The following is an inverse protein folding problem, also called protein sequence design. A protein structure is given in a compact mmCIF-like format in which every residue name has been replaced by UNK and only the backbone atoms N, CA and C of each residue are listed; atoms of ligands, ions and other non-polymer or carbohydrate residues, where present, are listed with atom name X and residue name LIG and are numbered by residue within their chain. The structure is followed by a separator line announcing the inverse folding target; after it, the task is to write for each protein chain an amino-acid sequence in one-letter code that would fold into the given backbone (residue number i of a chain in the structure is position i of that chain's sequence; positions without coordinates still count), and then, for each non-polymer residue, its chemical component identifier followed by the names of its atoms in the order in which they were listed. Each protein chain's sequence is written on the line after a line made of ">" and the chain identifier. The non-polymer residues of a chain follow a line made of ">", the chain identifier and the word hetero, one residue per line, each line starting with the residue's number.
data_IF_049801337028
#
_entry.id   IF_049801337028
#
_cell.length_a   1.000
_cell.length_b   1.000
_cell.length_c   1.000
_cell.angle_alpha   90.00
_cell.angle_beta   90.00
_cell.angle_gamma   90.00
#
_symmetry.space_group_name_H-M   'P 1'
#
loop_
_entity.id
_entity.type
_entity.pdbx_description
1 polymer ?
#
# COMPACT_ATOMS: atom_id res chain seq x y z
N UNK A 1 13.85 1.61 -25.15
CA UNK A 1 13.39 1.82 -23.65
C UNK A 1 14.36 1.47 -23.11
N UNK A 2 14.60 2.52 -21.86
CA UNK A 2 15.80 2.72 -20.92
C UNK A 2 15.18 2.53 -19.59
N UNK A 3 15.49 1.83 -19.01
CA UNK A 3 14.73 0.92 -17.58
C UNK A 3 15.61 1.57 -16.40
N UNK A 4 15.14 2.30 -15.38
CA UNK A 4 16.06 2.42 -14.26
C UNK A 4 15.28 1.02 -13.14
N UNK A 5 16.20 0.27 -12.61
CA UNK A 5 15.83 -0.92 -11.67
C UNK A 5 16.28 -0.40 -10.41
N UNK A 6 15.00 -0.05 -9.67
CA UNK A 6 15.59 0.14 -8.00
C UNK A 6 15.16 -0.65 -7.12
N UNK A 7 16.26 -1.34 -6.74
CA UNK A 7 16.53 -2.78 -6.18
C UNK A 7 16.77 -2.48 -4.44
N UNK A 8 15.56 -3.48 -3.52
CA UNK A 8 16.28 -3.41 -2.27
C UNK A 8 16.55 -4.59 -2.13
N UNK A 9 17.86 -4.94 -1.32
CA UNK A 9 18.72 -6.48 -1.29
C UNK A 9 17.78 -6.82 0.02
N UNK A 10 17.13 -5.83 1.09
CA UNK A 10 16.45 -6.41 1.93
C UNK A 10 14.97 -7.03 1.80
N UNK A 11 14.46 -6.32 0.59
CA UNK A 11 12.97 -7.04 0.18
C UNK A 11 12.85 -8.33 0.27
N UNK A 12 11.44 -8.75 1.13
CA UNK A 12 10.85 -10.18 1.02
C UNK A 12 11.85 -11.01 2.18
N UNK A 13 12.50 -10.66 2.85
CA UNK A 13 13.95 -10.75 3.69
C UNK A 13 14.99 -11.74 3.42
N UNK A 14 15.66 -10.70 1.95
CA UNK A 14 16.76 -11.04 1.60
C UNK A 14 16.58 -11.93 -0.09
N UNK A 15 15.06 -11.99 -0.48
CA UNK A 15 14.66 -12.41 -1.62
C UNK A 15 14.93 -11.89 -2.99
N UNK A 16 14.91 -10.75 -2.88
CA UNK A 16 16.02 -9.80 -4.28
C UNK A 16 16.91 -10.26 -3.83
N UNK A 17 18.16 -10.64 -3.59
CA UNK A 17 20.00 -11.16 -3.84
C UNK A 17 19.07 -12.43 -4.31
N UNK A 18 17.88 -13.77 -4.03
CA UNK A 18 18.13 -14.88 -4.23
C UNK A 18 17.28 -14.52 -5.85
N UNK A 19 16.69 -14.11 -6.11
CA UNK A 19 15.95 -14.09 -7.77
C UNK A 19 16.63 -13.10 -8.63
N UNK A 20 17.68 -12.52 -8.15
CA UNK A 20 18.54 -11.55 -9.25
C UNK A 20 19.58 -12.28 -9.91
N UNK A 21 19.52 -13.28 -9.77
CA UNK A 21 20.26 -14.27 -11.26
C UNK A 21 19.40 -14.77 -11.87
N UNK A 22 18.24 -14.90 -11.41
CA UNK A 22 17.05 -15.30 -12.39
C UNK A 22 17.05 -13.94 -13.78
N UNK A 23 16.69 -12.81 -12.84
CA UNK A 23 16.15 -11.64 -13.39
C UNK A 23 17.33 -11.43 -14.56
N UNK A 24 19.01 -11.12 -14.54
CA UNK A 24 19.94 -10.85 -14.94
C UNK A 24 19.81 -11.68 -16.09
N UNK A 25 19.63 -12.72 -16.12
CA UNK A 25 19.28 -13.69 -17.23
C UNK A 25 18.33 -13.72 -18.30
N UNK A 26 16.74 -13.34 -17.34
CA UNK A 26 15.70 -12.72 -18.30
C UNK A 26 16.01 -11.38 -19.31
N UNK A 27 16.69 -10.72 -18.20
CA UNK A 27 16.93 -9.34 -18.73
C UNK A 27 18.10 -9.75 -20.09
N UNK A 28 18.49 -9.94 -20.49
CA UNK A 28 19.72 -10.46 -21.38
C UNK A 28 19.33 -11.15 -22.33
N UNK A 29 18.44 -12.18 -21.77
CA UNK A 29 17.80 -12.96 -23.39
C UNK A 29 16.79 -11.97 -23.93
N UNK A 30 16.42 -10.91 -23.24
CA UNK A 30 15.29 -9.85 -23.90
C UNK A 30 16.17 -8.67 -24.46
N UNK A 31 17.70 -8.71 -24.48
CA UNK A 31 18.08 -7.73 -24.82
C UNK A 31 17.55 -6.49 -24.11
N UNK A 32 17.63 -6.03 -22.90
CA UNK A 32 16.97 -4.49 -22.55
C UNK A 32 18.04 -3.84 -22.16
N UNK A 33 17.95 -2.78 -22.25
CA UNK A 33 18.72 -1.47 -22.06
C UNK A 33 18.63 -1.20 -20.65
N UNK A 34 19.12 -1.30 -19.38
CA UNK A 34 18.66 -0.79 -18.20
C UNK A 34 19.98 -0.51 -17.38
N UNK A 35 19.49 0.16 -16.18
CA UNK A 35 20.47 0.50 -15.41
C UNK A 35 19.86 0.41 -13.50
N UNK A 36 21.02 -0.61 -12.87
CA UNK A 36 20.75 -0.60 -11.58
C UNK A 36 21.06 0.02 -10.81
N UNK A 37 19.89 0.19 -9.63
CA UNK A 37 20.50 1.14 -8.39
C UNK A 37 20.01 0.66 -7.23
N UNK A 38 20.85 0.04 -6.33
CA UNK A 38 20.69 -0.64 -5.10
C UNK A 38 20.18 0.97 -4.04
N UNK A 39 19.34 0.37 -3.06
CA UNK A 39 18.72 0.74 -2.02
C UNK A 39 20.16 0.81 -0.79
N UNK A 40 20.71 1.77 -0.30
CA UNK A 40 21.20 1.30 0.98
C UNK A 40 20.70 1.61 2.42
N UNK A 41 19.59 2.36 2.28
CA UNK A 41 19.04 2.65 3.69
C UNK A 41 17.58 3.33 3.11
N UNK A 42 16.58 3.27 3.83
CA UNK A 42 15.32 3.98 4.31
C UNK A 42 15.28 5.44 3.99
N UNK A 43 14.62 5.82 3.09
CA UNK A 43 14.16 7.41 1.92
C UNK A 43 15.33 7.24 0.81
N UNK A 44 16.22 6.29 0.70
CA UNK A 44 17.34 6.27 -0.47
C UNK A 44 16.76 5.63 -2.04
N UNK A 45 15.66 5.13 -1.66
CA UNK A 45 15.13 5.09 -3.35
C UNK A 45 14.57 6.61 -3.70
N UNK A 46 13.52 7.29 -2.27
CA UNK A 46 13.11 8.54 -2.98
C UNK A 46 13.55 9.28 -3.36
N UNK A 47 15.59 9.56 -3.18
CA UNK A 47 16.39 10.53 -3.48
C UNK A 47 16.51 10.19 -4.58
N UNK A 48 17.21 8.62 -4.88
CA UNK A 48 17.92 8.57 -6.18
C UNK A 48 16.91 8.67 -7.77
N UNK A 49 15.42 8.33 -7.45
CA UNK A 49 15.20 7.78 -8.22
C UNK A 49 14.32 9.25 -8.63
N UNK A 50 14.22 10.69 -7.47
CA UNK A 50 14.17 11.68 -8.29
C UNK A 50 14.79 12.97 -8.62
N UNK A 51 16.38 12.57 -8.31
CA UNK A 51 17.27 12.94 -8.99
C UNK A 51 17.58 12.36 -10.79
N UNK A 52 17.26 10.50 -10.58
CA UNK A 52 17.04 10.38 -11.55
C UNK A 52 15.89 10.02 -12.92
N UNK A 53 14.66 9.81 -12.38
CA UNK A 53 13.72 10.02 -13.61
C UNK A 53 13.57 10.58 -14.72
N UNK A 54 14.08 12.17 -14.79
CA UNK A 54 14.38 12.26 -16.20
C UNK A 54 15.28 11.43 -17.37
N UNK A 55 16.00 10.93 -16.79
CA UNK A 55 17.02 9.91 -17.56
C UNK A 55 16.61 8.64 -18.11
N UNK A 56 15.40 8.46 -17.64
CA UNK A 56 15.00 7.04 -17.84
C UNK A 56 13.54 7.24 -18.49
N UNK A 57 13.13 6.00 -19.20
CA UNK A 57 11.74 5.94 -19.81
C UNK A 57 10.58 5.30 -18.98
N UNK A 58 11.12 4.52 -17.75
CA UNK A 58 10.63 3.61 -17.02
C UNK A 58 11.12 3.30 -16.03
N UNK A 59 10.76 3.83 -14.20
CA UNK A 59 11.78 3.02 -13.04
C UNK A 59 10.86 1.81 -12.71
N UNK A 60 11.64 1.07 -12.32
CA UNK A 60 10.99 -0.37 -11.77
C UNK A 60 11.55 -0.68 -11.12
N UNK A 61 10.25 -1.15 -10.18
CA UNK A 61 10.78 -1.04 -8.52
C UNK A 61 10.78 -2.88 -8.14
N UNK A 62 11.97 -3.38 -7.76
CA UNK A 62 12.32 -4.56 -7.63
C UNK A 62 12.43 -4.72 -6.28
N UNK A 63 10.86 -4.92 -5.62
CA UNK A 63 11.02 -5.04 -3.77
C UNK A 63 9.56 -5.59 -3.11
N UNK A 64 9.50 -4.60 -2.28
CA UNK A 64 8.08 -4.60 -1.62
C UNK A 64 7.47 -3.54 -1.63
N UNK A 65 6.99 -3.22 -0.83
CA UNK A 65 5.90 -1.95 -0.97
C UNK A 65 6.17 -0.72 -0.29
N UNK A 66 7.18 -1.03 0.57
CA UNK A 66 7.94 0.01 0.72
C UNK A 66 8.61 0.69 0.12
N UNK A 67 9.31 -0.36 -0.31
CA UNK A 67 10.04 0.46 -1.57
C UNK A 67 9.53 1.13 -2.49
N UNK A 68 8.44 0.45 -2.88
CA UNK A 68 7.34 0.78 -3.67
C UNK A 68 7.03 2.53 -3.48
N UNK A 69 6.70 2.86 -2.07
CA UNK A 69 6.04 3.85 -1.74
C UNK A 69 7.16 5.10 -2.27
N UNK A 70 8.17 4.70 -1.77
CA UNK A 70 9.99 5.30 -1.62
C UNK A 70 10.00 5.56 -2.90
N UNK A 71 9.99 4.96 -4.19
CA UNK A 71 10.42 5.34 -5.57
C UNK A 71 8.94 5.76 -6.16
N UNK A 72 7.66 5.74 -5.66
CA UNK A 72 6.69 6.78 -5.80
C UNK A 72 6.77 7.98 -5.67
N UNK A 73 7.03 8.31 -4.31
CA UNK A 73 7.58 9.67 -3.49
C UNK A 73 8.36 10.02 -4.42
N UNK A 74 9.69 9.77 -5.05
CA UNK A 74 10.80 10.15 -6.03
C UNK A 74 10.19 10.45 -7.42
N UNK A 75 9.53 10.00 -7.73
CA UNK A 75 8.72 10.04 -9.08
C UNK A 75 7.98 10.95 -9.25
N UNK A 76 6.69 11.33 -8.29
CA UNK A 76 5.67 12.43 -8.33
C UNK A 76 6.33 13.62 -8.31
N UNK A 77 5.51 14.28 -9.43
CA UNK A 77 6.25 15.70 -10.05
C UNK A 77 6.84 15.06 -11.23
N UNK A 78 7.31 14.26 -11.84
CA UNK A 78 8.20 13.69 -13.04
C UNK A 78 6.38 13.53 -13.90
N UNK A 79 6.83 12.75 -15.15
CA UNK A 79 6.62 11.96 -16.10
C UNK A 79 7.24 10.22 -16.23
N UNK A 80 7.62 10.00 -15.75
CA UNK A 80 8.15 8.82 -15.97
C UNK A 80 7.23 7.55 -15.12
N UNK A 81 6.81 6.96 -15.87
CA UNK A 81 5.84 5.47 -15.33
C UNK A 81 6.39 4.89 -14.26
N UNK A 82 5.98 4.19 -13.56
CA UNK A 82 6.39 3.19 -12.53
C UNK A 82 6.33 1.70 -12.85
N UNK A 83 7.02 0.90 -12.97
CA UNK A 83 5.92 -0.38 -12.74
C UNK A 83 6.67 -1.03 -11.43
N UNK A 84 6.43 -2.78 -11.31
CA UNK A 84 6.53 -2.68 -10.13
C UNK A 84 6.80 -4.85 -10.51
N UNK A 85 8.27 -5.15 -10.29
CA UNK A 85 8.17 -6.43 -10.01
C UNK A 85 8.32 -6.94 -8.17
N UNK A 86 7.17 -7.60 -8.14
CA UNK A 86 6.34 -7.82 -6.35
C UNK A 86 7.71 -8.38 -5.85
N UNK A 87 8.83 -8.50 -4.95
CA UNK A 87 9.68 -9.36 -3.67
C UNK A 87 9.58 -9.75 -2.65
N UNK A 88 8.14 -8.29 -2.32
CA UNK A 88 7.72 -8.26 -0.87
C UNK A 88 7.37 -9.52 -0.21
N UNK A 89 6.74 -9.31 1.08
CA UNK A 89 5.37 -10.31 1.69
C UNK A 89 4.19 -10.07 1.44
N UNK A 90 3.55 -8.35 1.35
CA UNK A 90 2.65 -7.94 0.80
C UNK A 90 2.54 -7.92 -0.24
N UNK A 91 2.68 -7.27 -0.95
CA UNK A 91 2.43 -6.50 -2.44
C UNK A 91 1.48 -6.32 -2.34
N UNK A 92 0.83 -5.21 -1.73
CA UNK A 92 -0.98 -4.48 -1.36
C UNK A 92 -1.20 -4.14 -2.74
N UNK A 93 -0.61 -3.46 -2.80
CA UNK A 93 -0.60 -1.94 -4.23
C UNK A 93 -0.44 -3.12 -5.78
N UNK A 94 0.32 -4.29 -5.68
CA UNK A 94 0.54 -4.91 -7.21
C UNK A 94 -0.89 -6.06 -7.07
N UNK A 95 -1.31 -5.96 -5.76
CA UNK A 95 -2.80 -6.62 -5.73
C UNK A 95 -4.03 -6.08 -6.31
N UNK A 96 -4.16 -4.67 -5.79
CA UNK A 96 -4.92 -3.88 -6.08
C UNK A 96 -4.97 -3.07 -7.11
N UNK A 97 -3.55 -2.99 -7.80
CA UNK A 97 -3.78 -2.43 -9.55
C UNK A 97 -3.73 -4.22 -10.33
N UNK A 98 -4.08 -4.88 -9.34
CA UNK A 98 -4.25 -6.12 -10.45
C UNK A 98 -3.08 -6.48 -11.42
N UNK A 99 -2.01 -6.57 -10.70
CA UNK A 99 -0.83 -6.66 -11.74
C UNK A 99 -0.58 -8.29 -11.61
N UNK A 100 0.76 -8.34 -11.83
CA UNK A 100 1.33 -9.83 -12.16
C UNK A 100 2.10 -9.98 -11.15
N UNK A 101 2.21 -11.24 -9.72
CA UNK A 101 2.64 -11.52 -8.69
C UNK A 101 4.05 -11.95 -8.93
N UNK A 102 4.01 -12.79 -10.22
CA UNK A 102 5.72 -13.65 -10.56
C UNK A 102 6.62 -13.08 -11.36
N UNK A 103 7.76 -12.94 -11.54
CA UNK A 103 8.98 -12.59 -11.99
C UNK A 103 8.74 -12.40 -13.45
N UNK A 104 8.34 -13.80 -14.22
CA UNK A 104 8.31 -13.91 -15.45
C UNK A 104 7.47 -12.83 -15.85
N UNK A 105 6.06 -13.03 -15.77
CA UNK A 105 4.82 -12.61 -15.55
C UNK A 105 4.99 -10.68 -15.69
N UNK A 106 5.66 -10.57 -14.73
CA UNK A 106 5.79 -9.02 -14.35
C UNK A 106 6.94 -8.66 -15.49
N UNK A 107 8.18 -9.35 -15.78
CA UNK A 107 8.72 -8.54 -16.96
C UNK A 107 8.46 -8.91 -18.31
N UNK A 108 7.50 -9.69 -18.34
CA UNK A 108 6.17 -9.52 -19.77
C UNK A 108 5.34 -8.67 -19.56
N UNK A 109 4.95 -8.30 -18.63
CA UNK A 109 4.21 -6.83 -18.02
C UNK A 109 4.75 -5.87 -18.64
N UNK A 110 6.15 -5.51 -17.97
CA UNK A 110 7.24 -4.47 -18.02
C UNK A 110 7.34 -4.35 -20.32
N UNK A 111 7.63 -5.43 -20.76
CA UNK A 111 7.99 -5.32 -22.20
C UNK A 111 6.95 -5.10 -22.88
N UNK A 112 5.68 -5.60 -22.31
CA UNK A 112 4.26 -5.35 -23.65
C UNK A 112 3.45 -3.93 -22.95
N UNK A 113 3.97 -3.45 -21.90
CA UNK A 113 3.23 -2.20 -21.05
C UNK A 113 3.11 -1.19 -21.51
N UNK A 114 2.11 -0.35 -21.42
CA UNK A 114 1.71 1.15 -21.73
C UNK A 114 1.43 2.21 -20.35
N UNK A 115 1.37 3.25 -20.15
CA UNK A 115 1.29 4.06 -18.96
C UNK A 115 -0.28 3.84 -18.99
N UNK A 116 -0.65 3.56 -17.65
CA UNK A 116 -1.90 3.76 -17.08
C UNK A 116 -2.00 4.76 -15.70
N UNK A 117 -2.98 5.50 -16.09
CA UNK A 117 -2.66 6.90 -14.49
C UNK A 117 -3.73 6.28 -14.11
N UNK A 118 -3.50 6.05 -11.83
CA UNK A 118 -4.13 5.77 -11.20
C UNK A 118 -4.10 7.11 -10.05
N UNK A 119 -5.17 7.40 -9.21
CA UNK A 119 -5.51 8.20 -8.23
C UNK A 119 -3.87 8.24 -7.18
N UNK A 120 -3.84 9.32 -6.82
CA UNK A 120 -2.92 9.52 -6.00
C UNK A 120 -3.32 10.28 -4.50
N UNK A 121 -3.14 8.94 -3.67
CA UNK A 121 -3.20 10.48 -2.14
C UNK A 121 -2.21 11.16 -1.75
N UNK A 122 -2.35 12.17 -1.05
CA UNK A 122 -1.72 12.38 -0.04
C UNK A 122 -1.98 13.34 0.79
N UNK A 123 -1.10 12.71 1.87
CA UNK A 123 -1.00 13.21 3.47
C UNK A 123 -0.99 14.16 3.75
N UNK A 124 -1.38 14.57 4.49
CA UNK A 124 -1.22 16.62 5.57
C UNK A 124 -0.25 17.07 3.92
N UNK A 125 -0.31 17.26 3.11
CA UNK A 125 -0.12 18.35 1.96
C UNK A 125 1.62 17.55 1.74
N UNK A 126 2.19 16.53 2.25
CA UNK A 126 3.43 16.36 2.10
C UNK A 126 4.00 14.96 1.27
N UNK A 127 3.15 14.06 1.83
CA UNK A 127 3.39 12.42 0.80
C UNK A 127 2.02 12.03 0.89
N UNK A 128 2.90 11.38 -0.15
CA UNK A 128 1.78 10.39 -1.29
C UNK A 128 2.03 9.22 -1.23
N UNK A 129 0.80 8.48 -1.03
CA UNK A 129 0.67 6.87 -1.23
C UNK A 129 -0.82 6.95 -2.33
N UNK A 130 -0.54 5.63 -2.71
CA UNK A 130 -1.48 4.65 -3.62
C UNK A 130 -2.38 4.07 -3.54
N UNK A 131 -2.25 3.20 -2.06
CA UNK A 131 -3.15 2.26 -1.63
C UNK A 131 -3.92 2.51 -0.55
N UNK A 132 -3.67 2.14 0.97
CA UNK A 132 -4.40 2.43 1.80
C UNK A 132 -3.59 3.11 3.06
N UNK A 133 -3.96 4.50 3.74
CA UNK A 133 -3.73 4.68 5.08
C UNK A 133 -4.62 4.21 6.03
N UNK A 134 -4.33 3.20 6.87
CA UNK A 134 -4.52 2.91 8.12
C UNK A 134 -4.30 3.60 9.50
N UNK A 135 -5.72 4.21 10.37
CA UNK A 135 -5.47 4.63 11.57
C UNK A 135 -6.90 4.05 12.10
N UNK A 136 -5.81 3.68 13.87
CA UNK A 136 -6.22 3.22 14.87
C UNK A 136 -5.53 1.46 14.79
N UNK A 137 -6.28 0.80 15.05
CA UNK A 137 -5.64 -0.58 15.21
C UNK A 137 -5.40 -1.22 14.19
N UNK A 138 -5.41 -0.98 12.67
CA UNK A 138 -4.79 -1.44 11.81
C UNK A 138 -3.47 -1.13 11.61
N UNK A 139 -3.63 -0.02 12.00
CA UNK A 139 -1.73 1.04 11.98
C UNK A 139 -1.21 -0.07 13.56
N UNK A 140 -1.84 -0.61 14.77
CA UNK A 140 -1.18 -1.13 15.81
C UNK A 140 -1.10 -2.98 15.67
N UNK A 141 -1.67 -3.08 14.70
CA UNK A 141 -1.77 -4.65 14.23
C UNK A 141 -0.37 -4.95 13.44
N UNK A 142 -0.11 -3.59 12.20
CA UNK A 142 0.84 -3.58 11.49
C UNK A 142 2.17 -3.38 12.71
N UNK A 143 2.51 -2.55 13.57
CA UNK A 143 3.45 -2.31 14.18
C UNK A 143 3.86 -3.61 14.65
N UNK A 144 2.47 -4.44 15.50
CA UNK A 144 3.32 -5.91 15.89
C UNK A 144 3.39 -7.15 15.20
N UNK A 145 2.98 -6.70 13.71
CA UNK A 145 3.22 -7.85 12.45
C UNK A 145 4.32 -7.62 12.09
N UNK A 146 5.28 -6.55 12.32
CA UNK A 146 6.75 -6.26 12.25
C UNK A 146 8.32 -7.28 12.90
N UNK A 147 7.42 -8.05 14.19
CA UNK A 147 7.95 -8.39 15.44
C UNK A 147 8.08 -10.03 15.19
N UNK A 148 7.33 -10.38 14.21
CA UNK A 148 6.58 -11.87 13.69
C UNK A 148 7.66 -11.89 12.71
N UNK A 149 8.78 -13.06 13.07
CA UNK A 149 9.96 -13.39 11.96
C UNK A 149 9.93 -14.34 11.40
N UNK A 150 8.93 -15.53 12.10
CA UNK A 150 8.53 -16.64 11.47
C UNK A 150 7.68 -17.13 10.62
N UNK A 151 6.79 -16.22 10.06
CA UNK A 151 5.55 -16.33 9.33
C UNK A 151 5.80 -15.48 8.15
N UNK A 152 4.71 -15.44 6.55
CA UNK A 152 5.43 -14.70 5.86
C UNK A 152 4.07 -14.25 4.52
N UNK A 153 3.18 -13.65 4.27
CA UNK A 153 2.20 -12.92 3.46
C UNK A 153 1.21 -12.75 4.78
N UNK A 154 0.21 -12.88 4.52
CA UNK A 154 -0.76 -12.53 5.38
C UNK A 154 -1.38 -13.51 6.77
N UNK A 155 -0.65 -14.18 6.81
CA UNK A 155 -0.14 -15.23 8.29
C UNK A 155 0.41 -14.18 8.98
N UNK A 156 1.05 -13.63 8.61
CA UNK A 156 1.64 -12.47 9.81
C UNK A 156 0.60 -11.74 10.08
N UNK A 157 -0.18 -11.27 9.54
CA UNK A 157 -1.06 -10.22 9.78
C UNK A 157 -2.47 -10.98 10.58
N UNK A 158 -2.49 -11.76 10.13
CA UNK A 158 -3.83 -12.45 10.29
C UNK A 158 -3.31 -12.90 12.27
N UNK A 159 -2.20 -13.37 12.85
CA UNK A 159 -1.07 -13.84 13.74
C UNK A 159 -1.16 -12.43 14.92
N UNK A 160 -0.80 -11.56 13.97
CA UNK A 160 -0.59 -9.99 14.55
C UNK A 160 -2.18 -9.43 14.84
N UNK A 161 -2.96 -9.37 14.20
CA UNK A 161 -4.60 -8.96 14.81
C UNK A 161 -4.60 -9.86 16.12
N UNK A 162 -4.89 -11.56 15.72
CA UNK A 162 -5.41 -12.28 17.29
C UNK A 162 -4.38 -11.60 18.56
N UNK A 163 -3.04 -11.53 18.68
CA UNK A 163 -2.08 -11.31 19.31
C UNK A 163 -2.65 -9.63 19.96
N UNK A 164 -3.35 -8.91 19.01
CA UNK A 164 -3.60 -7.53 19.55
C UNK A 164 -4.89 -7.00 19.92
N UNK A 165 -5.74 -7.93 19.40
CA UNK A 165 -7.20 -7.62 19.79
C UNK A 165 -7.22 -7.55 21.06
N UNK A 166 -6.55 -7.75 22.17
CA UNK A 166 -7.24 -7.92 23.65
C UNK A 166 -6.33 -6.16 23.89
N UNK A 167 -5.30 -6.03 23.41
CA UNK A 167 -4.55 -4.95 23.44
C UNK A 167 -4.80 -3.38 23.19
N UNK A 168 -6.10 -3.18 22.30
CA UNK A 168 -6.60 -2.07 21.57
C UNK A 168 -7.85 -2.25 21.85
N UNK A 169 -8.55 -1.11 22.75
CA UNK A 169 -10.24 -0.27 22.44
C UNK A 169 -9.99 0.72 21.51
N UNK A 170 -11.65 0.93 21.13
CA UNK A 170 -11.92 1.85 20.27
C UNK A 170 -11.76 3.36 21.14
N UNK A 171 -11.13 3.91 20.12
CA UNK A 171 -11.20 5.80 20.66
C UNK A 171 -12.36 6.35 20.01
N UNK A 172 -12.12 7.91 20.69
CA UNK A 172 -13.05 8.68 19.75
C UNK A 172 -12.64 9.05 19.05
N UNK A 173 -13.03 9.11 17.82
CA UNK A 173 -12.76 10.13 16.31
C UNK A 173 -14.04 11.17 15.84
N UNK A 174 -13.43 12.04 15.15
CA UNK A 174 -14.12 12.75 14.53
C UNK A 174 -13.94 12.39 12.85
N UNK A 175 -14.24 11.76 12.15
CA UNK A 175 -13.95 11.99 10.76
C UNK A 175 -15.21 12.48 9.91
N UNK A 176 -14.47 13.95 9.71
CA UNK A 176 -14.96 14.88 8.31
C UNK A 176 -14.67 14.43 6.90
N UNK A 177 -15.51 14.27 6.05
CA UNK A 177 -15.80 13.78 4.68
C UNK A 177 -16.52 15.08 3.77
N UNK A 178 -16.24 15.36 2.71
CA UNK A 178 -16.59 16.12 1.58
C UNK A 178 -18.21 16.29 2.44
N UNK A 179 -19.03 15.98 2.24
CA UNK A 179 -20.54 15.72 2.71
C UNK A 179 -20.82 15.37 4.23
N UNK A 180 -20.21 14.68 4.82
CA UNK A 180 -20.49 14.04 5.87
C UNK A 180 -19.57 13.99 7.01
N UNK A 181 -20.12 13.48 8.72
CA UNK A 181 -19.15 13.92 9.56
C UNK A 181 -19.41 12.52 10.56
N UNK A 182 -19.24 11.72 10.82
CA UNK A 182 -19.10 10.49 11.77
C UNK A 182 -18.23 11.21 12.89
N UNK A 183 -18.95 11.06 14.11
CA UNK A 183 -17.91 11.17 15.60
C UNK A 183 -18.71 10.32 16.45
N UNK A 184 -17.32 9.32 16.57
CA UNK A 184 -18.04 8.19 17.42
C UNK A 184 -16.55 7.22 17.90
N UNK A 185 -16.53 6.60 18.65
CA UNK A 185 -15.81 5.60 18.55
C UNK A 185 -15.38 4.78 18.02
N UNK A 186 -14.25 4.77 17.18
CA UNK A 186 -13.87 3.79 16.32
C UNK A 186 -12.90 3.01 16.53
N UNK A 187 -12.67 1.60 16.39
CA UNK A 187 -12.32 0.47 16.57
C UNK A 187 -10.74 1.06 15.36
N UNK A 188 -10.81 1.29 14.22
CA UNK A 188 -10.01 1.62 13.10
C UNK A 188 -11.05 2.50 11.82
N UNK A 189 -9.94 3.34 11.39
CA UNK A 189 -10.70 3.98 10.02
C UNK A 189 -9.26 3.79 8.96
N UNK A 190 -9.75 2.90 7.97
CA UNK A 190 -9.17 2.37 7.03
C UNK A 190 -9.90 3.93 5.80
N UNK A 191 -8.54 4.17 5.27
CA UNK A 191 -8.81 5.39 4.01
C UNK A 191 -7.99 4.83 2.68
N UNK A 192 -9.49 3.86 1.90
CA UNK A 192 -8.67 2.83 0.96
C UNK A 192 -8.74 3.97 -0.13
N UNK A 193 -7.69 3.62 -0.97
CA UNK A 193 -7.55 3.84 -2.37
C UNK A 193 -7.67 2.58 -3.37
N UNK A 194 -6.76 1.70 -2.79
CA UNK A 194 -6.57 0.14 -2.97
C UNK A 194 -7.49 -0.97 -2.28
N UNK A 195 -7.76 -1.80 -3.07
CA UNK A 195 -8.60 -2.53 -1.84
C UNK A 195 -7.81 -3.84 -0.88
N UNK A 196 -6.66 -4.01 -1.45
CA UNK A 196 -5.64 -4.77 -0.80
C UNK A 196 -4.84 -4.07 0.46
N UNK A 197 -4.78 -5.08 1.63
CA UNK A 197 -4.32 -4.46 3.09
C UNK A 197 -3.67 -5.93 3.49
N UNK A 198 -2.53 -6.05 4.16
CA UNK A 198 -2.10 -6.29 5.08
C UNK A 198 -1.83 -8.20 4.15
N UNK A 199 -1.33 -8.28 3.32
CA UNK A 199 -1.52 -9.50 2.06
C UNK A 199 -2.46 -9.65 1.81
N UNK A 200 -3.64 -9.31 1.62
CA UNK A 200 -4.42 -9.76 0.45
C UNK A 200 -6.02 -9.82 1.55
N UNK A 201 -5.88 -9.48 2.76
CA UNK A 201 -7.01 -8.72 3.64
C UNK A 201 -8.18 -7.80 3.04
N UNK A 202 -8.92 -7.11 3.12
CA UNK A 202 -9.55 -6.36 2.64
C UNK A 202 -10.84 -5.78 3.71
N UNK A 203 -10.42 -4.46 3.91
CA UNK A 203 -11.26 -3.34 4.53
C UNK A 203 -12.44 -2.59 3.84
N UNK A 204 -12.11 -2.27 2.42
CA UNK A 204 -12.54 -1.55 1.41
C UNK A 204 -12.73 -2.57 -0.15
N UNK A 205 -13.78 -3.30 0.08
CA UNK A 205 -13.54 -5.22 -1.25
C UNK A 205 -13.52 -4.03 -2.51
N UNK A 206 -14.22 -2.60 -2.25
CA UNK A 206 -14.71 -2.11 -3.97
C UNK A 206 -14.03 -1.04 -4.27
N UNK A 207 -12.96 -0.63 -3.14
CA UNK A 207 -11.98 0.50 -3.49
C UNK A 207 -11.72 0.14 -4.87
N UNK A 208 -11.31 1.66 -5.87
CA UNK A 208 -10.49 1.29 -7.17
C UNK A 208 -9.70 2.42 -7.35
N UNK A 209 -8.37 1.86 -7.78
CA UNK A 209 -7.45 3.28 -8.19
C UNK A 209 -7.67 3.77 -8.95
N UNK A 210 -8.82 4.43 -10.03
CA UNK A 210 -9.02 4.89 -11.10
C UNK A 210 -10.22 6.08 -11.29
N UNK A 211 -11.03 5.99 -9.82
CA UNK A 211 -12.41 6.40 -9.65
C UNK A 211 -12.58 7.78 -9.04
N UNK A 212 -11.78 8.51 -8.47
CA UNK A 212 -11.30 9.77 -7.92
C UNK A 212 -11.83 10.04 -6.67
N UNK A 213 -12.35 8.65 -6.07
CA UNK A 213 -12.22 8.59 -4.52
C UNK A 213 -11.60 7.74 -4.10
N UNK A 214 -11.94 8.50 -2.44
CA UNK A 214 -11.35 7.26 -0.97
C UNK A 214 -13.18 6.52 -0.88
N UNK A 215 -12.27 5.10 -0.63
CA UNK A 215 -13.21 4.36 -0.19
C UNK A 215 -13.35 4.22 1.83
N UNK A 216 -13.96 5.21 2.26
CA UNK A 216 -13.33 5.05 4.06
C UNK A 216 -13.99 4.17 4.57
N UNK A 217 -13.39 2.82 5.18
CA UNK A 217 -13.91 2.25 5.83
C UNK A 217 -13.60 2.37 7.51
N UNK A 218 -14.97 2.57 8.42
CA UNK A 218 -15.32 3.12 9.53
C UNK A 218 -15.16 1.78 10.22
N UNK A 219 -14.95 1.40 11.04
CA UNK A 219 -15.30 0.22 12.08
C UNK A 219 -15.66 0.84 13.59
N UNK A 220 -16.69 1.25 13.92
CA UNK A 220 -17.03 1.78 15.29
C UNK A 220 -16.77 0.92 16.46
N UNK A 221 -17.12 0.84 17.76
CA UNK A 221 -16.70 -0.05 19.03
C UNK A 221 -17.14 -1.33 18.49
N UNK A 222 -16.60 -2.35 18.89
CA UNK A 222 -16.47 -3.46 18.35
C UNK A 222 -15.47 -4.52 19.63
N UNK A 223 -16.33 -5.54 20.03
CA UNK A 223 -15.35 -6.58 20.72
C UNK A 223 -14.83 -7.70 20.46
N UNK A 224 -13.44 -7.64 20.75
CA UNK A 224 -12.42 -8.80 20.16
C UNK A 224 -13.53 -10.16 19.95
N UNK A 225 -14.57 -10.50 20.66
CA UNK A 225 -14.61 -11.80 20.72
C UNK A 225 -16.06 -11.47 18.76
N UNK A 226 -16.49 -10.56 18.78
CA UNK A 226 -17.56 -10.31 17.52
C UNK A 226 -16.09 -10.21 16.27
N UNK A 227 -15.18 -9.48 16.51
CA UNK A 227 -14.04 -9.65 15.34
C UNK A 227 -13.49 -11.37 15.24
N UNK A 228 -13.43 -11.97 15.73
CA UNK A 228 -13.05 -13.12 15.99
C UNK A 228 -14.10 -14.19 14.93
N UNK A 229 -15.11 -14.21 15.19
CA UNK A 229 -16.66 -14.77 14.86
C UNK A 229 -16.59 -14.34 12.79
N UNK A 230 -16.59 -12.49 12.97
CA UNK A 230 -16.60 -12.42 11.63
C UNK A 230 -15.48 -12.45 10.92
N UNK A 231 -13.80 -12.80 11.07
CA UNK A 231 -12.73 -12.81 10.83
C UNK A 231 -12.65 -13.42 9.11
N UNK A 232 -13.64 -14.26 8.65
CA UNK A 232 -13.97 -15.06 7.49
C UNK A 232 -14.30 -13.95 7.06
N UNK A 233 -15.34 -12.99 6.56
CA UNK A 233 -15.46 -11.77 6.52
C UNK A 233 -14.83 -10.99 5.73
N UNK A 234 -13.74 -10.62 6.64
CA UNK A 234 -12.45 -9.67 6.15
C UNK A 234 -11.79 -10.42 5.17
N UNK A 235 -11.50 -12.07 5.38
CA UNK A 235 -10.98 -12.80 4.68
C UNK A 235 -11.70 -12.92 3.40
N UNK A 236 -13.20 -12.87 3.16
CA UNK A 236 -13.22 -13.38 1.97
C UNK A 236 -14.05 -11.54 1.47
N UNK A 237 -13.76 -10.67 1.71
CA UNK A 237 -13.94 -9.71 1.06
C UNK A 237 -15.76 -9.30 1.85
N UNK A 238 -15.92 -9.45 2.43
CA UNK A 238 -17.52 -9.12 3.12
C UNK A 238 -17.65 -8.46 4.61
N UNK A 239 -16.87 -7.58 4.49
CA UNK A 239 -16.69 -6.70 5.68
C UNK A 239 -17.89 -5.97 5.96
N UNK A 240 -18.30 -5.51 4.66
CA UNK A 240 -19.55 -4.55 4.40
C UNK A 240 -20.85 -5.21 5.42
N UNK A 241 -20.93 -6.66 5.34
CA UNK A 241 -22.24 -7.19 6.02
C UNK A 241 -22.06 -7.38 7.53
N UNK A 242 -21.09 -6.47 8.37
CA UNK A 242 -20.63 -6.19 9.52
C UNK A 242 -21.67 -4.79 9.94
N UNK A 243 -22.69 -5.05 10.85
CA UNK A 243 -23.05 -3.73 11.58
C UNK A 243 -22.24 -2.87 11.76
N UNK A 244 -21.07 -2.77 12.45
CA UNK A 244 -19.79 -1.92 13.13
C UNK A 244 -19.48 -1.21 12.01
N UNK A 245 -19.16 -1.61 10.48
CA UNK A 245 -18.78 -1.40 9.31
C UNK A 245 -19.35 -0.55 8.64
N UNK A 246 -18.93 0.88 8.80
CA UNK A 246 -19.17 1.66 7.88
C UNK A 246 -18.22 1.68 6.74
N UNK A 247 -19.02 2.08 5.28
CA UNK A 247 -18.12 2.37 4.21
C UNK A 247 -18.75 3.49 3.30
N UNK A 248 -17.47 4.82 3.51
CA UNK A 248 -18.17 5.95 2.71
C UNK A 248 -17.11 6.00 1.76
N UNK A 249 -17.90 7.41 0.76
CA UNK A 249 -17.09 7.63 -0.85
C UNK A 249 -16.62 9.33 -0.45
N UNK A 250 -14.98 9.33 -0.20
CA UNK A 250 -14.61 10.51 -0.30
C UNK A 250 -13.59 11.41 -0.99
N UNK A 251 -13.29 12.75 -1.24
CA UNK A 251 -12.26 13.07 -1.99
C UNK A 251 -11.03 13.72 -1.18
N UNK A 252 -11.41 14.10 0.23
CA UNK A 252 -11.49 14.47 1.20
C UNK A 252 -11.47 13.83 2.89
N UNK A 253 -10.94 13.86 3.37
CA UNK A 253 -10.62 13.29 4.94
C UNK A 253 -10.04 13.88 5.82
N UNK A 254 -10.84 14.30 6.68
CA UNK A 254 -10.27 14.67 8.15
C UNK A 254 -10.30 13.78 8.80
N UNK A 255 -9.56 13.42 9.81
CA UNK A 255 -9.63 12.44 11.03
C UNK A 255 -8.78 13.33 12.50
N UNK A 256 -9.49 13.32 13.24
CA UNK A 256 -9.20 13.76 14.14
C UNK A 256 -9.86 13.11 15.62
N UNK A 257 -8.80 12.71 16.57
CA UNK A 257 -8.48 12.12 18.11
C UNK A 257 -8.35 12.76 18.92
N UNK A 258 -9.22 12.28 20.13
CA UNK A 258 -8.59 12.73 21.42
C UNK A 258 -7.32 12.23 21.81
N UNK A 259 -7.09 11.44 21.60
CA UNK A 259 -5.29 10.73 21.54
C UNK A 259 -4.58 10.58 20.71
N UNK A 260 -3.18 10.92 20.71
CA UNK A 260 -2.15 10.27 19.76
C UNK A 260 -2.70 8.97 18.82
N UNK A 261 -2.97 8.46 17.56
CA UNK A 261 -3.53 7.23 17.09
C UNK A 261 -1.80 6.63 16.31
N UNK A 262 -1.58 5.29 15.97
CA UNK A 262 -0.94 5.33 15.05
C UNK A 262 -1.60 5.02 14.04
N UNK A 263 -0.49 5.01 12.96
CA UNK A 263 -1.18 5.50 11.04
C UNK A 263 0.24 4.71 10.65
N UNK A 264 -0.16 4.53 9.18
CA UNK A 264 0.58 3.58 8.42
C UNK A 264 0.35 4.22 7.12
N UNK A 265 1.18 4.81 6.04
CA UNK A 265 0.75 5.37 4.43
C UNK A 265 0.84 3.47 3.88
N UNK A 266 0.54 2.89 3.28
CA UNK A 266 0.88 1.52 2.56
C UNK A 266 1.60 0.73 3.38
N UNK A 267 1.48 0.60 4.19
CA UNK A 267 2.31 -0.46 5.46
C UNK A 267 3.38 0.62 5.97
N UNK A 268 3.45 1.17 5.92
CA UNK A 268 5.05 2.13 6.41
C UNK A 268 4.22 2.85 7.57
N UNK A 269 4.81 2.80 8.64
CA UNK A 269 4.46 3.70 9.61
C UNK A 269 4.96 4.47 10.28
N UNK A 270 4.38 5.65 10.31
CA UNK A 270 4.28 7.17 10.59
C UNK A 270 4.55 7.37 11.92
N UNK A 271 6.08 7.84 12.05
CA UNK A 271 6.31 8.26 13.68
C UNK A 271 5.60 9.43 13.96
N UNK A 272 5.37 9.63 15.30
CA UNK A 272 5.17 11.21 16.52
C UNK A 272 3.01 10.72 16.83
N UNK A 273 2.85 11.60 17.63
CA UNK A 273 2.02 11.88 18.48
C UNK A 273 1.09 12.60 17.15
N UNK A 274 0.10 11.71 16.35
CA UNK A 274 -0.99 12.71 15.69
C UNK A 274 -2.15 12.62 16.13
N UNK A 275 -2.84 13.48 16.34
CA UNK A 275 -4.41 13.47 16.59
C UNK A 275 -4.77 14.20 15.43
N UNK A 276 -4.39 14.80 14.22
CA UNK A 276 -5.05 15.46 13.17
C UNK A 276 -4.59 14.39 12.15
N UNK A 277 -5.42 14.03 11.01
CA UNK A 277 -4.95 13.16 9.88
C UNK A 277 -5.59 14.13 8.75
N UNK A 278 -5.21 14.58 7.78
CA UNK A 278 -5.59 14.94 6.18
C UNK A 278 -4.99 14.57 5.41
N UNK A 279 -6.42 13.63 4.52
CA UNK A 279 -6.06 13.12 3.15
C UNK A 279 -6.78 13.68 2.14
N UNK A 280 -6.22 14.00 1.13
CA UNK A 280 -7.07 14.48 -0.64
C UNK A 280 -6.23 13.39 -1.40
N UNK A 281 -7.57 13.32 -2.66
CA UNK A 281 -6.90 12.65 -3.78
C UNK A 281 -6.68 13.39 -4.63
N UNK A 282 -6.18 12.91 -5.67
CA UNK A 282 -5.26 13.33 -6.64
C UNK A 282 -5.48 12.69 -7.71
N UNK A 283 -7.08 13.08 -8.15
CA UNK A 283 -7.64 11.88 -9.45
C UNK A 283 -6.60 11.68 -10.87
N UNK A 284 -5.78 10.73 -11.11
CA UNK A 284 -5.05 10.35 -12.06
C UNK A 284 -3.98 11.01 -11.99
N UNK A 285 -3.49 11.44 -10.37
CA UNK A 285 -2.01 12.14 -10.34
C UNK A 285 -0.63 11.32 -10.42
N UNK A 286 -1.10 9.69 -10.72
CA UNK A 286 0.07 8.95 -10.72
C UNK A 286 0.14 7.65 -11.88
N UNK A 287 1.23 7.84 -12.72
CA UNK A 287 1.45 6.79 -13.88
C UNK A 287 2.07 6.18 -13.24
N UNK A 288 1.17 4.52 -13.70
CA UNK A 288 1.80 3.12 -13.98
C UNK A 288 2.16 2.41 -14.64
N UNK A 289 2.67 1.57 -15.03
CA UNK A 289 3.27 0.72 -15.85
C UNK A 289 2.60 -0.43 -16.21
N UNK A 290 1.30 -1.25 -17.11
CA UNK A 290 0.37 -2.08 -17.09
C UNK A 290 0.50 -2.73 -18.65
N UNK A 291 0.48 -3.83 -18.90
CA UNK A 291 0.35 -4.72 -19.69
C UNK A 291 -0.97 -5.43 -19.80
N UNK A 292 -1.75 -4.78 -18.97
CA UNK A 292 -2.79 -5.66 -18.81
C UNK A 292 -2.53 -6.99 -18.39
N UNK A 293 -2.01 -7.85 -18.16
CA UNK A 293 -1.84 -9.20 -17.94
C UNK A 293 -2.25 -9.25 -15.74
N UNK A 294 -3.12 -9.19 -15.52
CA UNK A 294 -3.68 -9.89 -14.37
C UNK A 294 -2.48 -10.64 -13.61
N UNK A 295 -2.96 -10.92 -12.24
CA UNK A 295 -2.98 -11.75 -11.56
C UNK A 295 -2.32 -12.84 -11.50
N UNK A 296 -1.40 -14.00 -11.82
CA UNK A 296 -1.49 -15.27 -12.34
C UNK A 296 -1.23 -16.40 -11.05
#
# INVERSE_FOLDING_TARGET
>A
MRILFAMNPKAGRGNTLKQLPRLEKLLQEKEMDYEVRWTEGPGDATIFTKDMRDDFDLVTVFGGDGTMNEVLNGLVGGNTPMAVIPIGTGNDFVRSANLPMKLETSLENILNGKPRKIDLGLYNGERYFVNVVGIGFDAFANIQSRKIKKLKGTAVYVVAIFKTLRQWSSIRMKIALDDHTIDDHSYLTCIANGWSVGGGLSLAPDARLEDGFFDICHVSDISSMKIVWNFPKLMNGKINDMEEVTILRSRKVKVTSEEPLPMHLDGEIIEGENKVFEVEIIPGGFTIWDGGMGPA
#
